data_IF_473470256552
#
_entry.id   IF_473470256552
#
_cell.length_a   1.000
_cell.length_b   1.000
_cell.length_c   1.000
_cell.angle_alpha   90.00
_cell.angle_beta   90.00
_cell.angle_gamma   90.00
#
_symmetry.space_group_name_H-M   'P 1'
#
loop_
_entity.id
_entity.type
_entity.pdbx_description
1 polymer ?
#
# COMPACT_ATOMS: atom_id res chain seq x y z
N UNK A 1 -6.09 -3.68 0.43
CA UNK A 1 -5.87 -4.97 0.35
C UNK A 1 -4.27 -5.50 0.63
N UNK A 2 -3.52 -5.00 0.19
CA UNK A 2 -2.08 -5.36 0.80
C UNK A 2 -1.85 -5.20 2.33
N UNK A 3 -2.17 -4.30 3.17
CA UNK A 3 -2.75 -4.42 5.28
C UNK A 3 -2.59 -5.41 5.41
N UNK A 4 -4.57 -5.77 4.86
CA UNK A 4 -5.36 -6.84 5.14
C UNK A 4 -4.25 -8.09 4.79
N UNK A 5 -3.69 -8.50 3.63
CA UNK A 5 -3.39 -9.87 3.49
C UNK A 5 -2.07 -9.83 4.32
N UNK A 6 -1.08 -8.71 4.16
CA UNK A 6 0.19 -8.96 5.04
C UNK A 6 -0.39 -9.37 6.69
N UNK A 7 -1.60 -8.89 7.11
CA UNK A 7 -1.70 -9.30 8.82
C UNK A 7 -2.41 -10.17 8.65
N UNK A 8 -2.87 -11.24 7.84
CA UNK A 8 -3.79 -12.29 7.78
C UNK A 8 -3.06 -13.27 7.60
N UNK A 9 -1.60 -12.85 6.55
CA UNK A 9 -0.93 -14.16 6.55
C UNK A 9 0.26 -14.03 7.71
N UNK A 10 0.39 -12.94 8.11
CA UNK A 10 1.84 -12.68 9.12
C UNK A 10 0.80 -13.74 10.37
N UNK A 11 -0.23 -13.61 10.80
CA UNK A 11 -1.14 -14.60 11.49
C UNK A 11 -1.76 -15.79 11.24
N UNK A 12 -2.16 -16.25 9.90
CA UNK A 12 -2.08 -17.63 9.58
C UNK A 12 -1.64 -17.57 8.28
N UNK A 13 -0.77 -18.53 8.91
CA UNK A 13 0.49 -19.20 7.39
C UNK A 13 -0.19 -19.67 6.31
N UNK A 14 -0.95 -20.89 6.41
CA UNK A 14 -1.46 -21.74 5.47
C UNK A 14 -2.60 -21.24 4.74
N UNK A 15 -3.61 -20.31 5.70
CA UNK A 15 -5.48 -19.69 5.43
C UNK A 15 -5.26 -18.83 5.29
N UNK A 16 -4.40 -18.15 5.78
CA UNK A 16 -4.95 -16.32 5.40
C UNK A 16 -4.45 -15.71 3.37
N UNK A 17 -4.16 -16.11 2.77
CA UNK A 17 -4.46 -15.93 1.62
C UNK A 17 -5.79 -16.44 1.22
N UNK A 18 -6.10 -17.83 1.91
CA UNK A 18 -7.80 -17.98 1.61
C UNK A 18 -9.21 -17.16 2.16
N UNK A 19 -8.85 -16.83 3.53
CA UNK A 19 -9.70 -15.51 3.87
C UNK A 19 -9.28 -14.39 3.61
N UNK A 20 -8.31 -14.03 3.20
CA UNK A 20 -8.49 -12.61 2.47
C UNK A 20 -8.99 -12.61 1.08
N UNK A 21 -9.33 -13.04 0.40
CA UNK A 21 -10.07 -14.13 -0.79
C UNK A 21 -11.47 -13.84 0.13
N UNK A 22 -12.02 -14.46 0.62
CA UNK A 22 -13.32 -14.48 1.33
C UNK A 22 -13.58 -13.22 1.74
N UNK A 23 -12.82 -12.78 2.73
CA UNK A 23 -13.18 -11.09 2.93
C UNK A 23 -13.14 -9.95 1.81
N UNK A 24 -12.69 -10.24 0.68
CA UNK A 24 -12.94 -9.22 -0.30
C UNK A 24 -14.12 -9.84 -1.47
N UNK A 25 -14.29 -11.14 -1.21
CA UNK A 25 -15.92 -11.41 -1.88
C UNK A 25 -16.87 -10.87 -1.50
N UNK A 26 -16.73 -11.36 0.15
CA UNK A 26 -18.06 -10.62 1.24
C UNK A 26 -18.00 -9.05 0.94
N UNK A 27 -16.92 -8.62 0.95
CA UNK A 27 -17.06 -6.85 1.21
C UNK A 27 -17.53 -6.74 -0.35
N UNK A 28 -17.38 -7.13 -1.92
CA UNK A 28 -17.84 -7.07 -2.67
C UNK A 28 -19.35 -7.22 -3.19
N UNK A 29 -19.91 -8.21 -1.97
CA UNK A 29 -21.27 -8.76 -1.79
C UNK A 29 -21.96 -7.76 -1.02
N UNK A 30 -20.81 -7.01 -0.18
CA UNK A 30 -21.78 -5.61 0.43
C UNK A 30 -22.10 -4.94 -0.37
N UNK A 31 -21.18 -4.46 -1.12
CA UNK A 31 -21.12 -3.21 -2.33
C UNK A 31 -21.82 -3.48 -3.06
N UNK A 32 -22.38 -4.65 -3.72
CA UNK A 32 -23.33 -4.51 -4.40
C UNK A 32 -24.42 -4.62 -3.42
N UNK A 33 -24.80 -5.06 -2.82
CA UNK A 33 -26.41 -4.76 -1.62
C UNK A 33 -26.29 -3.01 -0.87
N UNK A 34 -25.46 -2.49 -0.48
CA UNK A 34 -25.47 -1.20 -0.37
C UNK A 34 -25.97 -0.43 -1.81
N UNK A 35 -25.33 -1.05 -2.96
CA UNK A 35 -25.72 0.01 -4.37
C UNK A 35 -26.92 -1.03 -4.29
N UNK A 36 -27.27 -1.48 -4.64
CA UNK A 36 -29.14 -1.86 -4.81
C UNK A 36 -30.19 -1.27 -3.86
N UNK A 37 -29.52 -1.03 -2.52
CA UNK A 37 -30.44 0.18 -1.44
C UNK A 37 -30.30 1.14 -1.93
N UNK A 38 -29.35 1.80 -2.95
CA UNK A 38 -29.30 3.55 -3.33
C UNK A 38 -28.35 3.65 -1.89
N UNK A 39 -28.12 3.29 -1.21
CA UNK A 39 -27.23 4.08 -0.10
C UNK A 39 -26.12 5.28 -0.57
N UNK A 40 -25.05 4.56 -1.74
CA UNK A 40 -24.18 5.66 -2.03
C UNK A 40 -24.20 7.15 -1.84
N UNK A 41 -25.91 7.72 -1.86
CA UNK A 41 -26.27 9.06 -1.61
C UNK A 41 -25.31 9.45 -0.23
N UNK A 42 -25.11 8.52 0.68
CA UNK A 42 -25.16 9.09 2.22
C UNK A 42 -22.90 8.98 2.24
N UNK A 43 -22.63 8.42 1.29
CA UNK A 43 -21.41 8.20 1.49
C UNK A 43 -20.54 9.87 1.36
N UNK A 44 -21.68 10.21 -0.06
CA UNK A 44 -21.09 11.93 -0.24
C UNK A 44 -21.45 12.60 1.30
N UNK A 45 -21.84 12.72 1.69
CA UNK A 45 -22.20 13.27 3.07
C UNK A 45 -20.75 13.55 4.05
N UNK A 46 -19.67 12.74 3.41
CA UNK A 46 -18.32 12.92 4.03
C UNK A 46 -18.15 14.56 4.11
N UNK A 47 -17.14 14.76 4.95
CA UNK A 47 -16.51 16.11 5.02
C UNK A 47 -15.29 16.14 4.11
N UNK A 48 -14.97 16.78 3.24
CA UNK A 48 -13.66 17.18 2.91
C UNK A 48 -12.37 16.75 3.46
N UNK A 49 -12.41 17.48 4.77
CA UNK A 49 -11.78 17.40 5.80
C UNK A 49 -11.17 16.01 6.43
N UNK A 50 -12.07 14.69 6.54
CA UNK A 50 -11.94 13.50 6.32
C UNK A 50 -11.21 12.39 5.47
N UNK A 51 -11.68 12.74 4.53
CA UNK A 51 -11.44 12.25 3.08
C UNK A 51 -10.04 12.72 2.26
N UNK A 52 -9.61 13.78 2.85
CA UNK A 52 -8.48 13.97 3.04
C UNK A 52 -7.37 13.43 4.05
N UNK A 53 -7.61 13.63 5.08
CA UNK A 53 -7.04 13.16 6.50
C UNK A 53 -6.88 11.32 5.93
N UNK A 54 -7.96 10.88 5.04
CA UNK A 54 -7.47 9.41 5.54
C UNK A 54 -6.24 9.17 4.36
N UNK A 55 -6.68 9.99 3.12
CA UNK A 55 -5.70 10.03 1.80
C UNK A 55 -4.42 10.25 2.26
N UNK A 56 -4.38 11.03 3.16
CA UNK A 56 -2.81 11.43 3.67
C UNK A 56 -2.43 10.02 4.49
N UNK A 57 -3.31 9.73 4.96
CA UNK A 57 -2.85 8.76 6.44
C UNK A 57 -2.39 7.52 5.17
N UNK A 58 -2.69 7.17 4.46
CA UNK A 58 -3.07 5.43 3.44
C UNK A 58 -1.52 6.20 2.96
N UNK A 59 -0.97 7.38 2.45
CA UNK A 59 0.47 7.99 1.98
C UNK A 59 1.41 7.50 2.89
N UNK A 60 1.11 8.21 4.33
CA UNK A 60 2.09 7.52 4.76
C UNK A 60 2.40 6.01 5.45
N UNK A 61 1.41 5.17 5.03
CA UNK A 61 1.54 3.86 5.47
C UNK A 61 2.35 3.50 4.53
N UNK A 62 1.70 3.59 3.24
CA UNK A 62 2.71 3.04 1.98
C UNK A 62 4.07 3.51 1.93
N UNK A 63 4.22 4.94 2.11
CA UNK A 63 5.63 5.20 2.20
C UNK A 63 6.24 4.55 3.51
N UNK A 64 6.24 4.38 4.44
CA UNK A 64 6.60 3.30 5.76
C UNK A 64 6.44 1.95 5.27
N UNK A 65 6.22 1.28 4.73
CA UNK A 65 6.01 -0.50 4.32
C UNK A 65 7.01 0.16 3.11
N UNK A 66 6.70 0.82 2.10
CA UNK A 66 8.27 0.95 1.61
C UNK A 66 9.57 1.05 1.24
N UNK A 67 9.78 1.39 2.24
CA UNK A 67 11.26 2.14 3.03
C UNK A 67 12.24 0.37 3.18
N UNK A 68 11.40 -1.17 3.55
CA UNK A 68 12.04 -1.79 3.40
C UNK A 68 12.43 -2.54 2.27
N UNK A 69 11.45 -2.56 1.25
CA UNK A 69 11.59 -3.52 0.11
C UNK A 69 12.87 -2.12 -0.65
N UNK A 70 12.82 -0.77 -0.03
CA UNK A 70 13.77 0.34 -1.04
C UNK A 70 15.09 -0.11 -0.29
N UNK A 71 15.16 -1.00 0.54
CA UNK A 71 16.41 -0.91 1.05
C UNK A 71 17.13 -2.38 1.08
N UNK A 72 16.46 -2.71 0.14
CA UNK A 72 16.89 -4.19 -0.30
C UNK A 72 16.00 -5.42 0.62
N UNK A 73 15.10 -5.33 1.25
CA UNK A 73 14.52 -5.95 2.31
C UNK A 73 12.88 -6.89 2.16
N UNK A 74 12.48 -7.42 2.21
CA UNK A 74 11.10 -8.21 2.10
C UNK A 74 10.43 -7.36 3.40
N UNK A 75 9.33 -6.75 3.48
CA UNK A 75 8.40 -5.91 3.81
C UNK A 75 8.49 -7.12 5.22
N UNK A 76 8.63 -7.23 6.72
CA UNK A 76 8.30 -7.34 7.42
C UNK A 76 7.05 -8.03 7.67
N UNK A 77 7.00 -9.24 8.45
CA UNK A 77 5.11 -9.57 8.62
C UNK A 77 5.11 -8.73 10.19
N UNK A 78 4.08 -8.20 9.87
CA UNK A 78 3.75 -7.37 11.00
C UNK A 78 3.29 -5.74 10.42
N UNK A 79 3.36 -5.42 9.16
CA UNK A 79 2.93 -5.05 8.58
C UNK A 79 4.07 -2.63 9.18
N UNK A 80 3.15 -1.78 9.33
CA UNK A 80 3.80 -0.75 9.76
C UNK A 80 4.52 -0.56 10.86
N UNK A 81 3.98 -1.36 12.16
CA UNK A 81 4.60 -1.72 13.22
C UNK A 81 5.86 -2.52 12.97
N UNK A 82 5.68 -3.92 12.75
CA UNK A 82 6.52 -4.14 12.15
C UNK A 82 7.77 -3.95 11.23
N UNK A 83 7.37 -3.09 10.41
CA UNK A 83 8.52 -2.44 9.16
C UNK A 83 9.22 -1.38 10.49
N UNK A 84 8.63 -0.75 11.20
CA UNK A 84 9.38 0.81 12.09
C UNK A 84 10.60 0.16 12.85
N UNK A 85 10.13 -1.72 13.71
CA UNK A 85 10.78 -2.04 14.45
C UNK A 85 12.03 -2.88 13.68
N UNK A 86 11.81 -3.44 12.70
CA UNK A 86 12.72 -3.71 11.58
C UNK A 86 13.75 -2.67 11.29
N UNK A 87 13.57 -1.43 11.06
CA UNK A 87 14.09 -0.63 9.93
C UNK A 87 15.62 -0.73 10.33
N UNK A 88 16.20 -0.19 12.19
CA UNK A 88 17.76 -0.30 12.46
C UNK A 88 18.29 -1.06 12.00
N UNK A 89 18.09 -2.79 11.97
CA UNK A 89 18.25 -4.01 11.39
C UNK A 89 18.82 -3.92 9.76
N UNK A 90 17.58 -3.53 9.31
CA UNK A 90 17.80 -3.10 7.89
C UNK A 90 18.20 -2.22 7.10
N UNK A 91 18.73 -1.10 7.58
CA UNK A 91 19.84 -0.13 7.35
C UNK A 91 21.16 -0.70 7.77
N UNK A 92 21.26 -1.51 8.52
CA UNK A 92 23.07 -2.27 9.04
C UNK A 92 23.17 -3.23 7.95
N UNK A 93 22.33 -3.88 7.29
CA UNK A 93 22.05 -5.18 6.57
C UNK A 93 22.01 -4.10 4.87
N UNK A 94 22.23 -3.12 4.76
CA UNK A 94 22.17 -2.79 3.37
C UNK A 94 22.44 -3.49 2.06
N UNK A 95 21.43 -3.19 1.16
CA UNK A 95 21.72 -3.98 -0.55
C UNK A 95 21.71 -2.67 -1.18
N UNK A 96 23.27 -2.09 -1.27
CA UNK A 96 23.78 -0.93 -2.35
C UNK A 96 22.73 -0.95 -3.76
N UNK A 97 22.69 -2.35 -4.07
CA UNK A 97 22.09 -2.73 -5.92
C UNK A 97 21.04 -2.30 -5.66
N UNK A 98 20.14 -2.70 -4.97
CA UNK A 98 18.83 -2.54 -4.53
C UNK A 98 18.31 -0.64 -4.22
N UNK A 99 18.75 -0.51 -3.06
CA UNK A 99 19.06 1.10 -2.76
C UNK A 99 19.16 1.92 -4.25
N UNK A 100 20.08 1.19 -4.89
CA UNK A 100 20.22 2.02 -6.00
C UNK A 100 19.56 1.89 -7.38
N UNK A 101 18.75 1.00 -7.37
CA UNK A 101 17.81 0.29 -8.36
C UNK A 101 16.58 1.44 -8.12
N UNK A 102 16.10 1.37 -6.75
CA UNK A 102 15.22 2.09 -6.10
C UNK A 102 15.51 3.83 -6.25
N UNK A 103 16.66 4.51 -6.21
CA UNK A 103 16.69 5.43 -6.32
C UNK A 103 16.58 5.82 -7.67
N UNK A 104 17.34 5.27 -8.22
CA UNK A 104 17.08 4.94 -10.08
C UNK A 104 15.90 5.68 -10.28
N UNK A 105 15.00 4.42 -10.20
CA UNK A 105 12.92 4.85 -10.58
C UNK A 105 12.80 5.37 -9.90
N UNK A 106 12.90 6.03 -8.47
CA UNK A 106 12.38 7.40 -7.90
C UNK A 106 12.69 8.55 -9.08
N UNK A 107 14.05 8.55 -9.54
CA UNK A 107 14.88 9.63 -10.29
C UNK A 107 13.91 9.82 -11.51
N UNK A 108 13.84 8.70 -12.43
CA UNK A 108 13.01 8.64 -13.97
C UNK A 108 11.91 8.90 -13.47
N UNK A 109 10.93 8.68 -12.42
CA UNK A 109 9.86 9.19 -12.25
C UNK A 109 9.93 10.70 -11.80
N UNK A 110 10.44 11.08 -11.08
CA UNK A 110 10.61 12.85 -10.75
C UNK A 110 11.50 13.65 -11.95
N UNK A 111 12.34 12.88 -12.86
CA UNK A 111 12.45 13.96 -13.95
C UNK A 111 12.15 13.14 -14.82
N UNK A 112 10.62 12.19 -15.49
CA UNK A 112 10.46 12.25 -16.57
C UNK A 112 9.62 13.58 -17.26
N UNK A 113 10.22 13.98 -17.91
CA UNK A 113 10.23 15.08 -19.19
C UNK A 113 8.39 15.08 -19.78
N UNK A 114 7.66 16.64 -19.08
CA UNK A 114 6.03 16.20 -18.92
C UNK A 114 5.51 16.26 -20.58
N UNK A 115 7.03 16.36 -21.85
CA UNK A 115 6.43 15.77 -22.81
C UNK A 115 6.05 14.51 -23.25
N UNK A 116 7.03 13.86 -23.37
CA UNK A 116 6.23 12.97 -23.17
C UNK A 116 5.46 12.07 -22.44
N UNK A 117 5.21 12.68 -21.15
CA UNK A 117 3.81 11.99 -19.84
C UNK A 117 2.95 11.99 -20.69
N UNK A 118 2.40 12.48 -21.84
CA UNK A 118 1.58 12.78 -23.04
C UNK A 118 0.82 11.53 -23.31
N UNK A 119 2.02 10.54 -23.98
CA UNK A 119 2.38 9.23 -24.94
C UNK A 119 2.46 8.12 -23.93
N UNK A 120 3.45 8.03 -22.81
CA UNK A 120 3.65 7.13 -22.10
C UNK A 120 3.81 7.62 -20.73
N UNK A 121 2.95 6.94 -19.82
CA UNK A 121 2.79 7.43 -18.37
C UNK A 121 3.99 7.27 -18.08
N UNK A 122 4.77 8.19 -16.90
CA UNK A 122 5.95 8.03 -16.05
C UNK A 122 5.45 6.91 -14.90
N UNK A 123 4.62 6.70 -14.90
CA UNK A 123 4.04 5.35 -14.37
C UNK A 123 2.41 4.84 -14.97
#
# INVERSE_FOLDING_TARGET
MTAVLTSMMAKYPETGMAMTFTVVMMAGAFQILLGTLKMGKYVTLMPYSVISGFMSGIGVILIILQLSPLLGHAAPAGGVLGTLSALPETISNLKFNELFLGLLTLGILFFFPKKYRKYVPAQ
#
